data_IF_703148018702
#
_entry.id   IF_703148018702
#
_cell.length_a   1.000
_cell.length_b   1.000
_cell.length_c   1.000
_cell.angle_alpha   90.00
_cell.angle_beta   90.00
_cell.angle_gamma   90.00
#
_symmetry.space_group_name_H-M   'P 1'
#
loop_
_entity.id
_entity.type
_entity.pdbx_description
1 polymer ?
#
# COMPACT_ATOMS: atom_id res chain seq x y z
N UNK A 1 38.88 55.87 -34.49
CA UNK A 1 37.44 55.37 -34.09
C UNK A 1 37.38 53.55 -33.40
N UNK A 2 37.32 53.85 -32.37
CA UNK A 2 36.38 54.36 -31.03
C UNK A 2 34.88 53.28 -30.87
N UNK A 3 35.25 52.81 -29.67
CA UNK A 3 34.00 52.47 -28.48
C UNK A 3 33.04 51.62 -29.15
N UNK A 4 33.19 50.41 -29.12
CA UNK A 4 32.02 49.12 -28.98
C UNK A 4 32.72 48.31 -27.83
N UNK A 5 33.93 48.56 -27.14
CA UNK A 5 34.03 47.48 -26.05
C UNK A 5 33.59 48.23 -24.48
N UNK A 6 32.65 48.48 -24.76
CA UNK A 6 32.32 49.07 -22.94
C UNK A 6 30.76 49.29 -22.69
N UNK A 7 30.04 48.98 -23.62
CA UNK A 7 28.40 48.85 -23.81
C UNK A 7 27.84 47.83 -23.38
N UNK A 8 28.26 46.66 -22.90
CA UNK A 8 27.21 45.51 -22.26
C UNK A 8 27.72 45.36 -20.24
N UNK A 9 28.48 45.75 -19.94
CA UNK A 9 28.33 45.45 -18.80
C UNK A 9 27.34 46.83 -18.01
N UNK A 10 26.71 47.74 -18.47
CA UNK A 10 26.48 48.81 -17.92
C UNK A 10 24.93 48.52 -18.25
N UNK A 11 24.08 47.36 -18.78
CA UNK A 11 22.65 47.13 -18.56
C UNK A 11 22.49 46.07 -17.23
N UNK A 12 23.77 45.59 -17.06
CA UNK A 12 23.42 44.49 -15.64
C UNK A 12 23.15 45.65 -14.16
N UNK A 13 23.61 46.72 -14.25
CA UNK A 13 23.61 47.66 -12.93
C UNK A 13 22.27 48.03 -13.28
N UNK A 14 21.01 48.11 -13.83
CA UNK A 14 20.20 48.64 -14.07
C UNK A 14 19.05 47.71 -13.28
N UNK A 15 19.01 46.47 -12.79
CA UNK A 15 18.16 45.95 -12.04
C UNK A 15 18.50 45.51 -10.78
N UNK A 16 18.51 47.03 -9.83
CA UNK A 16 18.87 46.80 -8.32
C UNK A 16 17.68 46.49 -7.91
N UNK A 17 16.00 45.80 -9.10
CA UNK A 17 14.95 46.06 -8.17
C UNK A 17 14.51 44.75 -8.46
N UNK A 18 14.95 43.53 -8.59
CA UNK A 18 14.74 42.18 -8.74
C UNK A 18 15.59 41.08 -8.05
N UNK A 19 16.26 41.74 -7.21
CA UNK A 19 17.27 40.47 -6.57
C UNK A 19 17.12 40.92 -5.19
N UNK A 20 17.04 42.27 -4.84
CA UNK A 20 16.65 42.46 -3.22
C UNK A 20 15.36 42.07 -2.95
N UNK A 21 14.46 41.42 -3.47
CA UNK A 21 12.82 40.97 -3.11
C UNK A 21 13.34 39.47 -2.82
N UNK A 22 13.96 38.95 -3.05
CA UNK A 22 14.10 37.28 -3.32
C UNK A 22 14.86 36.87 -2.50
N UNK A 23 15.91 38.12 -1.62
CA UNK A 23 16.87 37.96 -0.54
C UNK A 23 15.85 37.94 0.29
N UNK A 24 15.75 39.30 0.53
CA UNK A 24 14.39 39.64 1.58
C UNK A 24 13.06 38.56 2.34
N UNK A 25 12.50 37.62 1.03
CA UNK A 25 11.84 36.95 1.45
C UNK A 25 12.24 35.71 1.69
N UNK A 26 13.95 35.58 1.86
CA UNK A 26 14.55 33.87 2.25
C UNK A 26 14.61 34.53 3.46
N UNK A 27 14.97 35.42 4.29
CA UNK A 27 15.04 35.99 5.70
C UNK A 27 13.61 36.26 6.54
N UNK A 28 12.50 35.93 5.90
CA UNK A 28 11.61 36.34 6.29
C UNK A 28 10.95 34.89 6.31
N UNK A 29 10.71 33.97 5.77
CA UNK A 29 10.23 32.70 5.70
C UNK A 29 10.34 31.60 6.40
N UNK A 30 11.67 31.38 7.32
CA UNK A 30 11.63 30.51 8.24
C UNK A 30 10.30 29.87 9.13
N UNK A 31 9.75 30.95 9.48
CA UNK A 31 8.41 30.68 10.26
C UNK A 31 7.24 30.05 9.56
N UNK A 32 7.04 30.59 7.93
CA UNK A 32 6.01 30.06 6.68
C UNK A 32 6.14 28.77 6.12
N UNK A 33 7.74 28.44 6.04
CA UNK A 33 7.84 27.38 5.19
C UNK A 33 8.29 26.06 6.35
N UNK A 34 8.31 26.63 7.31
CA UNK A 34 7.74 25.82 8.39
C UNK A 34 6.78 25.31 8.91
N UNK A 35 5.64 26.19 8.89
CA UNK A 35 4.27 25.73 9.09
C UNK A 35 3.60 25.05 8.29
N UNK A 36 4.05 24.83 6.91
CA UNK A 36 3.89 24.07 5.71
C UNK A 36 4.73 22.61 5.98
N UNK A 37 5.94 22.70 6.06
CA UNK A 37 6.63 21.37 6.22
C UNK A 37 6.47 20.56 6.74
N UNK A 38 5.91 21.35 8.23
CA UNK A 38 5.32 20.13 9.60
C UNK A 38 4.28 19.64 9.19
N UNK A 39 3.03 19.42 7.92
CA UNK A 39 2.15 19.05 7.54
C UNK A 39 2.66 17.62 6.61
N UNK A 40 3.86 17.82 6.16
CA UNK A 40 4.27 16.26 5.56
C UNK A 40 4.96 15.33 6.11
N UNK A 41 5.41 16.21 7.71
CA UNK A 41 6.11 14.79 8.23
C UNK A 41 5.38 14.31 9.11
N UNK A 42 4.25 15.30 9.72
CA UNK A 42 3.26 14.57 10.27
C UNK A 42 2.25 13.23 9.82
N UNK A 43 2.46 13.25 8.45
CA UNK A 43 1.64 12.11 7.84
C UNK A 43 2.80 10.44 7.78
N UNK A 44 3.47 10.73 8.11
CA UNK A 44 4.65 9.50 8.78
C UNK A 44 4.37 8.89 9.50
N UNK A 45 4.20 9.04 10.65
CA UNK A 45 3.60 8.86 12.07
C UNK A 45 2.15 7.91 11.74
N UNK A 46 1.54 8.28 11.07
CA UNK A 46 0.26 7.74 11.32
C UNK A 46 0.02 6.29 10.46
N UNK A 47 0.98 6.40 9.31
CA UNK A 47 1.03 4.91 7.93
C UNK A 47 1.58 3.78 8.82
N UNK A 48 2.36 4.09 9.82
CA UNK A 48 3.24 2.76 10.70
C UNK A 48 2.50 2.42 12.05
N UNK A 49 1.57 2.82 12.81
CA UNK A 49 1.46 2.39 14.00
C UNK A 49 -0.07 2.10 13.73
N UNK A 50 -0.81 0.53 13.30
CA UNK A 50 -1.21 -0.20 13.77
C UNK A 50 -0.44 -1.53 15.11
N UNK A 51 -0.55 -1.04 16.08
CA UNK A 51 0.20 -1.75 17.07
C UNK A 51 0.27 -3.59 16.67
N UNK A 52 1.86 -4.14 16.73
CA UNK A 52 1.75 -5.29 16.43
C UNK A 52 0.95 -6.35 16.67
N UNK A 53 0.39 -6.12 18.25
CA UNK A 53 -0.50 -6.89 18.72
C UNK A 53 -1.97 -6.97 18.29
N UNK A 54 -2.36 -5.19 17.35
CA UNK A 54 -3.79 -5.23 16.75
C UNK A 54 -3.83 -6.54 15.48
N UNK A 55 -2.46 -6.61 14.57
CA UNK A 55 -2.14 -6.94 13.64
C UNK A 55 -2.31 -8.39 14.23
N UNK A 56 -1.91 -8.78 14.61
CA UNK A 56 -1.73 -10.43 15.51
C UNK A 56 -3.12 -11.47 15.59
N UNK A 57 -3.65 -9.85 16.13
CA UNK A 57 -5.12 -10.40 16.06
C UNK A 57 -5.84 -10.73 15.34
N UNK A 58 -5.58 -9.45 14.68
CA UNK A 58 -6.50 -9.45 12.90
C UNK A 58 -6.22 -10.65 12.31
N UNK A 59 -4.91 -11.12 12.23
CA UNK A 59 -4.16 -12.38 11.75
C UNK A 59 -4.71 -13.52 11.84
N UNK A 60 -5.13 -13.43 13.39
CA UNK A 60 -5.39 -14.88 14.28
C UNK A 60 -6.88 -15.14 13.52
N UNK A 61 -7.85 -13.89 14.06
CA UNK A 61 -9.12 -14.18 12.96
C UNK A 61 -9.33 -14.39 12.11
N UNK A 62 -8.62 -14.16 11.32
CA UNK A 62 -8.74 -14.57 9.77
C UNK A 62 -8.30 -16.06 9.60
N UNK A 63 -6.94 -16.43 10.12
CA UNK A 63 -6.81 -17.48 10.08
C UNK A 63 -7.32 -18.82 11.12
N UNK A 64 -8.59 -18.27 12.27
CA UNK A 64 -9.60 -19.02 12.46
C UNK A 64 -10.72 -19.46 11.49
N UNK A 65 -10.85 -17.96 10.78
CA UNK A 65 -11.95 -18.00 9.82
C UNK A 65 -12.10 -18.68 8.75
N UNK A 66 -10.50 -18.82 8.23
CA UNK A 66 -10.14 -19.62 7.04
C UNK A 66 -10.19 -21.58 7.07
N UNK A 67 -9.77 -21.86 8.65
CA UNK A 67 -9.54 -23.08 8.85
C UNK A 67 -10.76 -23.37 9.07
N UNK A 68 -11.83 -22.84 9.53
CA UNK A 68 -13.12 -23.31 9.89
C UNK A 68 -14.04 -23.49 8.64
N UNK A 69 -13.43 -22.38 7.43
CA UNK A 69 -14.09 -22.73 6.28
C UNK A 69 -13.62 -23.76 5.59
N UNK A 70 -11.90 -24.10 5.45
CA UNK A 70 -11.59 -25.53 5.29
C UNK A 70 -12.56 -27.01 5.50
N UNK A 71 -12.83 -26.52 6.88
CA UNK A 71 -13.50 -27.68 7.87
C UNK A 71 -14.48 -27.85 7.23
N UNK A 72 -15.41 -26.86 6.84
CA UNK A 72 -16.57 -27.22 5.96
C UNK A 72 -16.25 -28.04 5.06
N UNK A 73 -16.08 -27.16 4.15
CA UNK A 73 -15.60 -27.78 2.50
C UNK A 73 -15.13 -29.00 2.81
N UNK A 74 -14.28 -29.59 3.74
CA UNK A 74 -13.28 -31.19 3.83
C UNK A 74 -14.86 -31.83 4.38
N UNK A 75 -15.79 -31.63 5.05
CA UNK A 75 -16.80 -32.34 5.49
C UNK A 75 -17.61 -32.43 4.44
N UNK A 76 -18.36 -31.26 3.22
CA UNK A 76 -18.51 -31.42 2.27
C UNK A 76 -18.46 -32.08 1.33
N UNK A 77 -17.25 -32.28 1.06
CA UNK A 77 -16.84 -33.25 -0.11
C UNK A 77 -16.43 -34.64 0.71
N UNK A 78 -16.34 -34.51 2.39
CA UNK A 78 -16.31 -36.06 1.88
C UNK A 78 -17.89 -37.06 1.86
N UNK A 79 -18.92 -35.94 2.28
CA UNK A 79 -20.19 -36.53 1.78
C UNK A 79 -20.46 -36.53 0.75
N UNK A 80 -20.55 -35.43 -0.16
CA UNK A 80 -20.55 -35.67 -1.67
C UNK A 80 -19.68 -36.61 -2.26
N UNK A 81 -18.49 -37.09 -1.74
CA UNK A 81 -17.45 -38.68 -2.55
C UNK A 81 -18.40 -39.66 -1.34
N UNK A 82 -19.21 -39.71 -0.43
CA UNK A 82 -19.88 -41.02 -0.32
C UNK A 82 -21.06 -41.09 -1.15
N UNK A 83 -21.72 -40.01 -1.55
CA UNK A 83 -23.11 -39.55 -2.39
C UNK A 83 -22.96 -40.11 -3.21
N UNK A 84 -21.54 -39.82 -4.14
CA UNK A 84 -20.75 -40.19 -5.54
C UNK A 84 -20.39 -41.53 -5.90
N UNK A 85 -20.33 -42.15 -4.65
CA UNK A 85 -20.13 -43.75 -4.85
C UNK A 85 -21.52 -44.86 -4.33
N UNK A 86 -22.05 -43.97 -3.84
CA UNK A 86 -24.03 -44.47 -3.55
C UNK A 86 -24.60 -44.42 -5.21
N UNK A 87 -23.91 -43.84 -6.30
CA UNK A 87 -24.64 -42.84 -7.31
C UNK A 87 -25.49 -42.25 -7.77
N UNK A 88 -25.44 -41.58 -6.62
CA UNK A 88 -26.53 -40.30 -6.36
C UNK A 88 -26.06 -39.32 -7.37
N UNK A 89 -26.80 -39.03 -8.90
CA UNK A 89 -26.86 -38.31 -10.15
C UNK A 89 -26.12 -36.38 -9.15
N UNK A 90 -24.83 -36.41 -10.28
CA UNK A 90 -24.35 -34.86 -9.64
C UNK A 90 -23.55 -34.77 -8.63
N UNK A 91 -23.59 -35.98 -7.60
CA UNK A 91 -22.31 -35.91 -6.71
C UNK A 91 -20.97 -36.02 -6.50
N UNK A 92 -20.88 -36.27 -7.74
CA UNK A 92 -19.25 -36.70 -8.11
C UNK A 92 -19.15 -35.57 -8.52
N UNK A 93 -19.90 -34.45 -9.57
CA UNK A 93 -19.38 -33.29 -10.01
C UNK A 93 -19.47 -32.24 -9.14
N UNK A 94 -20.05 -32.60 -7.98
CA UNK A 94 -20.28 -31.78 -6.63
C UNK A 94 -18.98 -31.83 -5.71
N UNK A 95 -18.99 -33.44 -5.73
CA UNK A 95 -17.53 -33.47 -4.83
C UNK A 95 -16.32 -32.97 -5.75
N UNK A 96 -16.21 -33.08 -7.00
CA UNK A 96 -15.10 -32.70 -7.91
C UNK A 96 -14.91 -30.88 -7.59
N UNK A 97 -15.97 -30.29 -7.55
CA UNK A 97 -16.26 -28.93 -7.31
C UNK A 97 -16.02 -28.34 -5.63
N UNK A 98 -16.42 -29.04 -4.95
CA UNK A 98 -15.85 -28.62 -3.76
C UNK A 98 -14.10 -28.69 -3.30
N UNK A 99 -13.92 -30.20 -4.24
CA UNK A 99 -12.04 -30.12 -4.02
C UNK A 99 -11.58 -29.11 -4.64
N UNK A 100 -11.68 -28.38 -5.53
CA UNK A 100 -11.42 -27.17 -6.42
C UNK A 100 -10.80 -26.13 -5.27
N UNK A 101 -12.32 -25.84 -4.94
CA UNK A 101 -12.84 -24.92 -3.82
C UNK A 101 -11.84 -25.06 -2.36
N UNK A 102 -11.25 -26.24 -2.41
CA UNK A 102 -10.33 -26.71 -0.70
C UNK A 102 -8.99 -26.67 -1.28
N UNK A 103 -8.83 -26.69 -3.30
CA UNK A 103 -7.14 -26.71 -3.21
C UNK A 103 -7.12 -24.69 -3.41
N UNK A 104 -7.77 -24.26 -3.85
CA UNK A 104 -7.39 -22.62 -4.10
C UNK A 104 -7.46 -21.99 -2.94
N UNK A 105 -8.24 -22.31 -1.87
CA UNK A 105 -8.11 -21.92 -0.72
C UNK A 105 -7.01 -22.63 -0.50
N UNK A 106 -6.17 -23.90 -0.19
CA UNK A 106 -4.66 -23.97 0.26
C UNK A 106 -3.98 -23.63 -0.57
N UNK A 107 -3.82 -23.57 -2.03
CA UNK A 107 -2.88 -22.41 -2.77
C UNK A 107 -2.76 -20.86 -2.01
N UNK A 108 -3.74 -20.37 -1.60
CA UNK A 108 -3.61 -19.21 -1.03
C UNK A 108 -2.93 -18.91 0.00
N UNK A 109 -1.91 -20.00 0.71
CA UNK A 109 -1.22 -19.68 1.91
C UNK A 109 0.04 -19.31 1.39
N UNK A 110 0.77 -18.34 1.21
CA UNK A 110 1.75 -17.62 1.26
C UNK A 110 3.08 -19.17 2.10
N UNK A 111 3.47 -19.29 0.94
CA UNK A 111 4.65 -19.87 1.21
C UNK A 111 5.79 -19.06 2.00
N UNK A 112 6.12 -19.55 3.32
CA UNK A 112 7.44 -18.77 3.91
C UNK A 112 8.36 -19.57 3.95
N UNK A 113 9.53 -19.05 2.89
CA UNK A 113 10.67 -19.73 2.62
C UNK A 113 11.84 -20.09 3.76
N UNK A 114 12.44 -20.67 4.12
CA UNK A 114 13.00 -21.08 4.71
C UNK A 114 14.21 -20.65 5.37
#
# INVERSE_FOLDING_TARGET
MRLTAVLLPAAALMLPGCVAKSAFDLATMPVRAGAQAVNTTAGVYDRVTVSQSERDQKLGRKIRQREERYGRLSRDYDRARADCRDGEDDACDDARRIYREMSDLRASVPYEPE
#
